data_IF_672205925366
#
_entry.id   IF_672205925366
#
_cell.length_a   1.000
_cell.length_b   1.000
_cell.length_c   1.000
_cell.angle_alpha   90.00
_cell.angle_beta   90.00
_cell.angle_gamma   90.00
#
_symmetry.space_group_name_H-M   'P 1'
#
loop_
_entity.id
_entity.type
_entity.pdbx_description
1 polymer ?
#
# COMPACT_ATOMS: atom_id res chain seq x y z
N UNK A 1 -7.78 17.75 2.53
CA UNK A 1 -6.17 16.86 2.72
C UNK A 1 -5.63 16.23 1.27
N UNK A 2 -4.01 16.60 1.41
CA UNK A 2 -3.79 15.94 0.24
C UNK A 2 -3.45 14.51 -0.27
N UNK A 3 -4.62 14.27 -0.78
CA UNK A 3 -4.57 12.83 -1.68
C UNK A 3 -3.32 13.51 -2.77
N UNK A 4 -2.26 13.22 -2.47
CA UNK A 4 -1.30 13.81 -3.66
C UNK A 4 -0.80 12.03 -4.03
N UNK A 5 -1.35 11.83 -5.58
CA UNK A 5 -0.48 10.63 -5.88
C UNK A 5 1.11 10.73 -5.72
N UNK A 6 1.87 9.68 -5.08
CA UNK A 6 3.26 10.30 -5.16
C UNK A 6 3.92 9.20 -6.27
N UNK A 7 4.18 9.75 -7.23
CA UNK A 7 5.46 9.04 -8.09
C UNK A 7 5.69 10.42 -9.33
N UNK A 8 7.37 11.00 -8.74
CA UNK A 8 7.77 11.47 -10.33
C UNK A 8 8.73 12.16 -8.55
N UNK A 9 9.95 11.58 -7.98
CA UNK A 9 10.88 11.97 -8.20
C UNK A 9 11.95 11.94 -9.19
N UNK A 10 12.21 13.30 -9.19
CA UNK A 10 13.64 13.98 -9.92
C UNK A 10 14.69 13.21 -9.60
N UNK A 11 15.30 12.61 -10.69
CA UNK A 11 16.58 12.07 -11.01
C UNK A 11 17.32 11.90 -12.17
N UNK A 12 18.14 12.14 -12.81
CA UNK A 12 18.91 12.43 -14.06
C UNK A 12 19.44 11.08 -14.50
N UNK A 13 19.24 10.82 -15.71
CA UNK A 13 20.06 9.97 -17.05
C UNK A 13 19.77 8.39 -16.67
N UNK A 14 19.31 7.75 -17.15
CA UNK A 14 19.57 6.55 -18.17
C UNK A 14 18.51 5.70 -18.43
N UNK A 15 18.18 5.35 -19.81
CA UNK A 15 17.55 4.71 -20.38
C UNK A 15 16.79 3.25 -19.92
N UNK A 16 16.16 2.76 -19.95
CA UNK A 16 15.42 1.25 -19.94
C UNK A 16 14.11 1.90 -20.42
N UNK A 17 13.57 1.05 -21.86
CA UNK A 17 12.78 0.95 -22.75
C UNK A 17 12.17 -0.33 -22.38
N UNK A 18 10.84 -0.19 -21.84
CA UNK A 18 9.96 -1.62 -22.27
C UNK A 18 8.19 -0.67 -22.81
N UNK A 19 8.41 -0.66 -24.42
CA UNK A 19 7.47 -0.54 -24.86
C UNK A 19 6.36 -1.64 -24.77
N UNK A 20 5.03 -0.82 -24.30
CA UNK A 20 3.81 -1.14 -24.45
C UNK A 20 2.89 -0.29 -24.91
N UNK A 21 2.22 -0.11 -25.76
CA UNK A 21 1.57 0.87 -26.65
C UNK A 21 1.51 2.40 -26.16
N UNK A 22 1.53 2.94 -27.35
CA UNK A 22 1.38 4.36 -27.77
C UNK A 22 0.52 5.10 -27.16
N UNK A 23 -0.09 5.31 -25.97
CA UNK A 23 -0.79 6.43 -25.45
C UNK A 23 0.05 7.87 -25.07
N UNK A 24 0.18 8.79 -26.05
CA UNK A 24 0.65 10.10 -25.25
C UNK A 24 -0.42 10.50 -24.76
N UNK A 25 -0.18 10.73 -23.16
CA UNK A 25 -0.43 11.51 -22.47
C UNK A 25 -0.01 12.64 -23.26
N UNK A 26 -0.55 13.87 -23.83
CA UNK A 26 -0.35 15.27 -24.03
C UNK A 26 -0.33 15.73 -22.60
N UNK A 27 0.37 15.88 -21.78
CA UNK A 27 0.69 17.00 -20.57
C UNK A 27 1.26 18.40 -21.70
N UNK A 28 -0.45 18.95 -22.19
CA UNK A 28 -0.39 20.57 -22.40
C UNK A 28 -0.88 21.21 -21.23
N UNK A 29 0.13 21.28 -21.13
CA UNK A 29 -0.58 22.60 -19.98
C UNK A 29 -0.75 23.99 -21.30
N UNK A 30 -2.00 24.25 -21.30
CA UNK A 30 -2.95 25.37 -22.00
C UNK A 30 -4.01 23.98 -22.82
N UNK A 31 -5.23 23.97 -22.44
CA UNK A 31 -5.99 24.11 -23.17
C UNK A 31 -7.17 24.73 -23.55
N UNK A 32 -6.51 24.60 -25.10
CA UNK A 32 -7.11 26.16 -25.84
C UNK A 32 -8.53 25.59 -25.96
N UNK A 33 -9.74 25.85 -25.13
CA UNK A 33 -10.76 26.40 -25.30
C UNK A 33 -11.28 26.98 -26.63
N UNK A 34 -10.48 26.33 -27.61
CA UNK A 34 -10.89 27.47 -29.10
C UNK A 34 -11.52 26.48 -30.57
N UNK A 35 -12.51 26.23 -30.81
CA UNK A 35 -13.20 25.56 -31.88
C UNK A 35 -14.16 24.78 -31.71
N UNK A 36 -15.35 24.19 -31.37
CA UNK A 36 -16.34 24.55 -32.11
C UNK A 36 -17.51 25.50 -31.51
N UNK A 37 -17.42 26.94 -31.47
CA UNK A 37 -19.07 27.31 -31.79
C UNK A 37 -18.25 29.11 -31.46
N UNK A 38 -18.38 29.68 -32.71
CA UNK A 38 -17.80 31.12 -32.90
C UNK A 38 -18.82 31.86 -31.93
N UNK A 39 -18.50 32.28 -31.28
CA UNK A 39 -18.92 33.96 -31.14
C UNK A 39 -18.77 34.11 -29.64
N UNK A 40 -18.50 33.83 -28.31
CA UNK A 40 -18.84 34.13 -26.87
C UNK A 40 -17.60 33.76 -26.27
N UNK A 41 -16.52 34.83 -26.99
CA UNK A 41 -15.39 35.24 -26.18
C UNK A 41 -16.17 36.00 -24.68
N UNK A 42 -15.65 35.57 -23.55
CA UNK A 42 -16.11 35.51 -22.45
C UNK A 42 -16.33 36.78 -21.97
N UNK A 43 -17.56 37.38 -21.67
CA UNK A 43 -18.26 38.69 -21.49
C UNK A 43 -17.21 39.27 -20.32
N UNK A 44 -16.19 38.90 -19.24
CA UNK A 44 -15.70 39.44 -18.62
C UNK A 44 -14.97 37.93 -18.06
N UNK A 45 -13.74 38.01 -18.73
CA UNK A 45 -12.54 37.09 -18.43
C UNK A 45 -12.23 36.92 -17.05
N UNK A 46 -12.46 37.86 -16.20
CA UNK A 46 -11.78 38.25 -14.93
C UNK A 46 -12.95 37.53 -13.94
N UNK A 47 -14.55 37.85 -14.04
CA UNK A 47 -15.21 37.02 -13.60
C UNK A 47 -15.38 35.74 -14.15
N UNK A 48 -15.16 35.06 -14.66
CA UNK A 48 -15.28 33.77 -14.93
C UNK A 48 -13.90 32.68 -14.50
N UNK A 49 -12.65 33.71 -14.39
CA UNK A 49 -11.18 33.27 -13.35
C UNK A 49 -12.22 32.96 -12.10
N UNK A 50 -12.73 34.14 -11.67
CA UNK A 50 -12.77 33.73 -10.07
C UNK A 50 -14.14 33.24 -9.65
N UNK A 51 -15.18 32.62 -11.33
CA UNK A 51 -15.73 31.98 -10.89
C UNK A 51 -15.40 30.27 -11.06
N UNK A 52 -14.41 30.26 -11.92
CA UNK A 52 -13.59 28.69 -11.43
C UNK A 52 -12.80 29.04 -10.21
N UNK A 53 -12.03 29.67 -9.49
CA UNK A 53 -11.51 30.36 -8.63
C UNK A 53 -12.54 29.52 -7.56
N UNK A 54 -13.59 30.03 -7.54
CA UNK A 54 -15.03 30.08 -6.31
C UNK A 54 -15.73 28.19 -6.70
N UNK A 55 -15.70 27.89 -7.30
CA UNK A 55 -16.00 26.43 -7.73
C UNK A 55 -14.76 25.34 -7.58
N UNK A 56 -13.67 25.72 -7.90
CA UNK A 56 -12.16 24.26 -7.02
C UNK A 56 -12.52 25.01 -5.69
N UNK A 57 -12.50 25.87 -5.34
CA UNK A 57 -12.72 25.78 -3.86
C UNK A 57 -13.66 25.78 -3.02
N UNK A 58 -15.26 25.40 -3.67
CA UNK A 58 -16.23 24.21 -3.38
C UNK A 58 -16.26 23.08 -3.46
N UNK A 59 -15.66 22.57 -4.84
CA UNK A 59 -15.65 21.07 -4.94
C UNK A 59 -13.93 20.76 -3.53
N UNK A 60 -13.32 21.35 -3.49
CA UNK A 60 -12.09 20.83 -2.62
C UNK A 60 -12.93 20.83 -1.00
N UNK A 61 -13.35 21.67 -0.45
CA UNK A 61 -14.14 21.68 0.69
C UNK A 61 -15.29 20.96 1.07
N UNK A 62 -16.49 21.11 0.05
CA UNK A 62 -17.41 20.39 -0.21
C UNK A 62 -17.91 19.47 -0.34
N UNK A 63 -16.93 18.55 -1.21
CA UNK A 63 -17.12 17.26 -2.35
C UNK A 63 -16.26 16.12 -1.45
N UNK A 64 -16.39 15.10 -0.98
CA UNK A 64 -16.30 14.13 -0.28
C UNK A 64 -16.13 12.95 -1.88
N UNK A 65 -15.07 12.92 -2.18
CA UNK A 65 -14.55 12.50 -3.49
C UNK A 65 -14.29 11.22 -3.41
N UNK A 66 -13.72 11.35 -2.41
CA UNK A 66 -13.42 9.11 -1.93
C UNK A 66 -14.72 8.31 -1.66
N UNK A 67 -16.38 9.38 -1.10
CA UNK A 67 -17.68 8.70 -1.20
C UNK A 67 -18.38 8.87 -2.26
N UNK A 68 -17.74 9.01 -3.71
CA UNK A 68 -17.73 9.16 -5.19
C UNK A 68 -17.17 7.92 -6.08
N UNK A 69 -16.09 7.53 -5.62
CA UNK A 69 -14.89 6.87 -5.98
C UNK A 69 -15.06 5.41 -5.95
N UNK A 70 -15.22 5.27 -4.39
CA UNK A 70 -15.48 3.90 -3.73
C UNK A 70 -16.98 3.11 -4.71
N UNK A 71 -17.95 4.03 -4.17
CA UNK A 71 -19.40 3.28 -5.34
C UNK A 71 -18.72 2.97 -6.61
N UNK A 72 -17.97 3.71 -7.12
CA UNK A 72 -17.54 3.64 -8.89
C UNK A 72 -17.21 2.38 -8.77
N UNK A 73 -15.85 2.17 -8.26
CA UNK A 73 -15.13 1.29 -8.25
C UNK A 73 -15.54 0.22 -8.03
N UNK A 74 -16.61 0.19 -6.92
CA UNK A 74 -16.83 -1.24 -6.45
C UNK A 74 -17.97 -1.74 -7.87
N UNK A 75 -18.70 -0.60 -8.34
CA UNK A 75 -19.70 -1.07 -9.86
C UNK A 75 -18.65 -1.84 -10.68
N UNK A 76 -17.84 -0.73 -11.04
CA UNK A 76 -16.45 -1.44 -12.16
C UNK A 76 -16.02 -3.10 -11.82
N UNK A 77 -15.96 -3.30 -10.07
CA UNK A 77 -15.59 -4.58 -10.05
C UNK A 77 -16.77 -5.45 -10.20
N UNK A 78 -17.97 -5.13 -10.06
CA UNK A 78 -19.27 -6.27 -10.22
C UNK A 78 -19.04 -6.45 -11.56
N UNK A 79 -18.95 -5.51 -12.81
CA UNK A 79 -18.71 -6.03 -14.08
C UNK A 79 -17.19 -6.72 -14.43
N UNK A 80 -16.33 -6.16 -13.82
CA UNK A 80 -15.15 -7.40 -14.05
C UNK A 80 -15.08 -8.85 -13.96
N UNK A 81 -16.53 -8.43 -12.62
CA UNK A 81 -16.24 -10.05 -11.43
C UNK A 81 -17.63 -11.07 -12.87
N UNK A 82 -18.78 -9.95 -13.27
CA UNK A 82 -19.36 -10.69 -14.37
C UNK A 82 -18.42 -11.65 -15.91
N UNK A 83 -17.89 -10.46 -16.14
CA UNK A 83 -17.32 -10.88 -17.35
C UNK A 83 -15.69 -11.53 -17.34
N UNK A 84 -15.60 -12.27 -16.28
CA UNK A 84 -14.50 -12.94 -15.36
C UNK A 84 -13.01 -12.27 -16.11
N UNK A 85 -12.99 -11.42 -15.64
CA UNK A 85 -12.03 -10.37 -15.75
C UNK A 85 -11.14 -10.35 -15.00
N UNK A 86 -9.97 -11.27 -13.71
CA UNK A 86 -9.96 -11.74 -12.64
C UNK A 86 -8.39 -10.81 -12.38
N UNK A 87 -7.89 -9.96 -13.47
CA UNK A 87 -6.59 -9.21 -13.01
C UNK A 87 -7.14 -7.45 -13.32
N UNK A 88 -8.06 -7.16 -13.78
CA UNK A 88 -8.37 -5.80 -13.38
C UNK A 88 -9.78 -6.04 -12.07
N UNK A 89 -10.11 -7.36 -12.20
CA UNK A 89 -10.70 -7.36 -10.66
C UNK A 89 -10.52 -6.80 -9.45
N UNK A 90 -9.01 -7.67 -9.35
CA UNK A 90 -8.30 -7.18 -8.30
C UNK A 90 -7.68 -5.84 -8.90
N UNK A 91 -7.19 -5.39 -9.65
CA UNK A 91 -6.57 -3.93 -9.70
C UNK A 91 -7.63 -3.29 -9.08
N UNK A 92 -9.06 -2.76 -9.87
CA UNK A 92 -9.65 -2.19 -9.00
C UNK A 92 -9.86 -2.53 -7.84
N UNK A 93 -9.91 -3.48 -6.71
CA UNK A 93 -10.04 -3.81 -5.69
C UNK A 93 -8.73 -3.39 -4.97
N UNK A 94 -7.07 -3.02 -5.10
CA UNK A 94 -6.21 -2.36 -5.16
C UNK A 94 -6.69 -0.73 -4.92
N UNK A 95 -6.97 -0.17 -6.03
CA UNK A 95 -7.56 1.05 -6.15
C UNK A 95 -8.30 1.25 -4.85
N UNK A 96 -9.34 0.44 -4.82
CA UNK A 96 -10.85 0.90 -3.96
C UNK A 96 -10.05 0.71 -2.40
N UNK A 97 -8.96 -0.28 -2.37
CA UNK A 97 -8.38 -0.07 -0.79
C UNK A 97 -7.70 1.12 -0.51
N UNK A 98 -7.00 1.68 -1.51
CA UNK A 98 -6.34 2.55 -1.55
C UNK A 98 -7.13 3.78 -1.20
N UNK A 99 -8.17 4.12 -1.76
CA UNK A 99 -9.21 4.89 -1.98
C UNK A 99 -9.87 5.17 -0.19
N UNK A 100 -9.94 3.86 0.49
CA UNK A 100 -10.53 3.50 1.93
C UNK A 100 -9.29 3.94 2.82
N UNK A 101 -8.21 3.69 2.50
CA UNK A 101 -6.99 4.11 2.54
C UNK A 101 -7.12 5.97 3.25
N UNK A 102 -7.32 6.51 1.84
CA UNK A 102 -7.14 7.82 2.05
C UNK A 102 -8.52 8.05 2.82
N UNK A 103 -9.87 7.70 2.10
CA UNK A 103 -10.40 8.12 3.69
C UNK A 103 -10.67 7.67 4.55
N UNK A 104 -9.37 7.23 5.33
CA UNK A 104 -9.23 6.99 6.22
C UNK A 104 -10.13 5.96 7.53
N UNK A 105 -10.78 5.06 6.22
CA UNK A 105 -11.39 3.69 6.59
C UNK A 105 -10.29 2.72 6.45
N UNK A 106 -9.41 2.52 7.87
CA UNK A 106 -8.45 1.88 7.67
C UNK A 106 -8.36 0.32 7.42
N UNK A 107 -9.65 0.00 8.68
CA UNK A 107 -10.39 -1.54 8.41
C UNK A 107 -11.17 -2.49 7.20
N UNK A 108 -11.62 -1.43 6.57
CA UNK A 108 -11.99 -1.37 4.96
C UNK A 108 -10.97 -1.46 4.37
N UNK A 109 -9.79 -0.84 4.09
CA UNK A 109 -9.06 -0.46 3.61
C UNK A 109 -7.88 -2.18 3.99
N UNK A 110 -7.69 -2.70 4.76
CA UNK A 110 -6.91 -3.38 5.50
C UNK A 110 -7.47 -4.46 4.51
N UNK A 111 -8.93 -5.17 4.92
CA UNK A 111 -10.11 -6.15 4.58
C UNK A 111 -9.60 -6.36 3.07
N UNK A 112 -10.21 -5.51 2.10
CA UNK A 112 -9.67 -5.40 0.43
C UNK A 112 -8.35 -5.81 0.30
N UNK A 113 -7.31 -4.59 0.83
CA UNK A 113 -5.60 -5.13 0.57
C UNK A 113 -5.16 -6.59 0.70
N UNK A 114 -5.56 -6.98 1.90
CA UNK A 114 -5.49 -8.36 2.35
C UNK A 114 -5.89 -9.50 1.28
N UNK A 115 -7.08 -9.21 1.03
CA UNK A 115 -7.76 -10.21 -0.03
C UNK A 115 -6.64 -10.23 -0.87
N UNK A 116 -6.51 -9.29 -2.04
CA UNK A 116 -5.69 -9.38 -3.31
C UNK A 116 -4.16 -9.48 -3.19
N UNK A 117 -3.68 -9.43 -2.32
CA UNK A 117 -2.40 -9.66 -1.50
C UNK A 117 -2.09 -11.06 -2.12
N UNK A 118 -2.75 -12.39 -1.82
CA UNK A 118 -2.59 -13.61 -1.58
C UNK A 118 -2.40 -13.69 -3.20
N UNK A 119 -3.61 -13.33 -4.14
CA UNK A 119 -2.83 -13.73 -5.80
C UNK A 119 -1.83 -12.82 -6.05
N UNK A 120 -1.74 -11.83 -5.84
CA UNK A 120 -0.19 -11.40 -6.34
C UNK A 120 1.50 -11.65 -5.93
N UNK A 121 0.77 -12.20 -4.95
CA UNK A 121 2.25 -13.24 -3.96
C UNK A 121 2.44 -14.67 -4.74
N UNK A 122 1.05 -14.81 -5.23
CA UNK A 122 1.13 -16.62 -6.05
C UNK A 122 1.74 -15.98 -7.29
N UNK A 123 1.49 -14.87 -8.10
CA UNK A 123 1.85 -14.79 -9.32
C UNK A 123 3.15 -13.96 -8.90
N UNK A 124 3.96 -13.45 -7.92
CA UNK A 124 5.45 -13.08 -7.35
C UNK A 124 5.49 -11.77 -8.52
N UNK A 125 4.70 -10.76 -8.53
CA UNK A 125 3.96 -9.40 -8.53
C UNK A 125 5.51 -8.79 -7.65
N UNK A 126 6.50 -8.67 -7.53
CA UNK A 126 7.10 -8.15 -6.08
C UNK A 126 7.15 -6.89 -6.10
N UNK A 127 6.96 -5.77 -7.21
CA UNK A 127 6.98 -4.33 -6.73
C UNK A 127 5.39 -4.06 -6.32
N UNK A 128 4.45 -4.87 -6.68
CA UNK A 128 2.83 -4.73 -6.48
C UNK A 128 2.77 -5.40 -5.21
N UNK A 129 3.17 -6.21 -4.77
CA UNK A 129 3.06 -6.68 -3.41
C UNK A 129 3.45 -5.80 -2.15
N UNK A 130 4.89 -5.41 -2.71
CA UNK A 130 5.31 -4.55 -2.24
C UNK A 130 4.63 -3.09 -1.51
N UNK A 131 4.42 -2.89 -2.82
CA UNK A 131 3.03 -1.33 -2.57
C UNK A 131 1.72 -1.70 -1.95
N UNK A 132 1.06 -2.78 -2.08
CA UNK A 132 -0.21 -3.35 -1.20
C UNK A 132 0.44 -3.52 -0.14
N UNK A 133 1.57 -4.20 0.36
CA UNK A 133 1.86 -4.83 1.89
C UNK A 133 2.18 -3.31 2.32
N UNK A 134 2.89 -2.42 2.05
CA UNK A 134 3.09 -0.97 2.70
C UNK A 134 1.88 -0.45 2.78
N UNK A 135 1.13 -0.10 1.94
CA UNK A 135 -0.41 0.64 2.51
C UNK A 135 -1.52 -0.46 3.77
N UNK A 136 -0.96 -1.70 3.41
CA UNK A 136 -2.10 -2.84 4.17
C UNK A 136 -1.60 -2.52 5.98
N UNK A 137 -0.15 -2.20 6.10
CA UNK A 137 0.75 -2.52 6.99
C UNK A 137 0.36 -0.81 7.59
N UNK A 138 0.49 0.04 6.95
CA UNK A 138 0.33 1.57 7.46
C UNK A 138 -1.42 1.20 7.69
N UNK A 139 -2.23 0.60 6.95
CA UNK A 139 -3.72 0.33 7.61
C UNK A 139 -3.91 0.08 8.59
N UNK A 140 -3.10 -1.58 8.95
CA UNK A 140 -2.72 -2.01 10.44
C UNK A 140 -2.84 -1.32 11.58
N UNK A 141 -1.78 -0.56 11.27
CA UNK A 141 -0.67 0.33 12.51
C UNK A 141 -1.98 1.27 12.77
N UNK A 142 -2.57 2.25 11.62
CA UNK A 142 -3.40 3.66 11.93
C UNK A 142 -4.73 2.81 12.67
N UNK A 143 -5.13 1.66 12.56
CA UNK A 143 -6.08 1.23 13.26
C UNK A 143 -6.04 0.42 14.38
N UNK A 144 -4.74 0.34 14.66
CA UNK A 144 -4.17 -0.28 15.77
C UNK A 144 -4.50 -1.97 15.94
N UNK A 145 -4.64 -2.58 14.66
CA UNK A 145 -4.91 -4.54 14.68
C UNK A 145 -3.56 -4.96 14.90
N UNK A 146 -3.32 -5.45 16.19
CA UNK A 146 -2.21 -6.47 16.64
C UNK A 146 -1.97 -7.49 15.34
N UNK A 147 -3.21 -8.10 15.34
CA UNK A 147 -2.46 -9.24 13.95
C UNK A 147 -2.05 -9.37 13.23
N UNK A 148 -2.51 -8.29 12.66
CA UNK A 148 -2.48 -8.05 11.05
C UNK A 148 -1.54 -7.29 10.84
N UNK A 149 -0.95 -6.19 11.72
CA UNK A 149 0.38 -5.69 12.10
C UNK A 149 1.61 -6.34 11.80
N UNK A 150 1.27 -7.43 12.96
CA UNK A 150 2.19 -8.10 13.30
C UNK A 150 2.79 -9.48 11.70
N UNK A 151 1.63 -9.56 11.19
CA UNK A 151 1.54 -10.35 10.19
C UNK A 151 2.32 -10.20 8.97
N UNK A 152 1.97 -8.94 8.79
CA UNK A 152 2.28 -8.30 7.80
C UNK A 152 3.48 -7.25 8.10
N UNK A 153 4.02 -7.44 9.17
CA UNK A 153 5.37 -6.16 9.26
C UNK A 153 6.44 -7.67 9.35
N UNK A 154 6.15 -8.81 9.65
CA UNK A 154 7.00 -9.41 9.82
C UNK A 154 7.42 -10.11 8.19
N UNK A 155 6.12 -9.86 7.39
CA UNK A 155 6.60 -10.07 6.01
C UNK A 155 7.51 -9.38 4.94
N UNK A 156 7.29 -7.36 5.38
CA UNK A 156 8.06 -6.42 5.26
C UNK A 156 9.09 -6.77 5.20
N UNK A 157 9.92 -7.29 6.65
CA UNK A 157 10.89 -7.53 6.82
C UNK A 157 11.67 -8.24 5.83
N UNK A 158 11.16 -9.04 5.51
CA UNK A 158 11.75 -9.85 3.85
C UNK A 158 12.59 -9.48 2.77
N UNK A 159 13.85 -10.13 2.65
CA UNK A 159 14.60 -9.34 1.43
C UNK A 159 13.80 -9.23 0.18
N UNK A 160 12.33 -9.90 0.24
CA UNK A 160 12.37 -10.56 -0.79
C UNK A 160 11.18 -9.04 -1.31
N UNK A 161 10.81 -8.18 0.12
CA UNK A 161 10.05 -7.13 -0.22
C UNK A 161 10.70 -5.85 -0.87
N UNK A 162 10.31 -5.16 -1.64
CA UNK A 162 10.89 -3.34 -1.73
C UNK A 162 10.82 -2.47 -0.70
N UNK A 163 12.07 -2.49 0.61
CA UNK A 163 11.48 -1.45 1.07
C UNK A 163 12.89 -1.05 2.16
N UNK A 164 12.80 -0.02 2.18
CA UNK A 164 14.20 0.78 2.84
C UNK A 164 14.99 -0.38 4.52
N UNK A 165 16.11 -0.61 4.37
CA UNK A 165 16.71 -0.61 5.51
C UNK A 165 16.25 -0.02 6.72
N UNK A 166 16.23 1.48 6.71
CA UNK A 166 15.90 2.02 7.81
C UNK A 166 14.33 1.96 8.29
N UNK A 167 13.36 1.53 7.18
CA UNK A 167 11.90 1.73 7.57
C UNK A 167 11.59 0.22 7.96
N UNK A 168 12.64 -0.90 7.33
CA UNK A 168 12.58 -2.34 8.12
C UNK A 168 13.08 -2.56 9.83
N UNK A 169 14.44 -1.65 9.67
CA UNK A 169 14.55 -1.13 10.88
C UNK A 169 13.47 -0.89 12.26
N UNK A 170 13.16 -0.05 11.79
CA UNK A 170 11.49 0.94 12.51
C UNK A 170 10.39 -0.23 12.36
N UNK A 171 10.24 -1.17 11.99
CA UNK A 171 9.48 -2.34 11.77
C UNK A 171 9.77 -3.46 12.50
N UNK A 172 11.28 -3.88 12.64
CA UNK A 172 11.71 -5.01 13.72
C UNK A 172 11.33 -4.28 15.36
N UNK A 173 11.76 -3.31 15.44
CA UNK A 173 11.28 -2.37 16.63
C UNK A 173 10.46 -2.53 17.19
N UNK A 174 9.33 -2.08 16.04
CA UNK A 174 8.47 -1.63 16.80
C UNK A 174 7.62 -3.56 17.04
N UNK A 175 7.62 -4.01 16.32
CA UNK A 175 7.47 -5.85 16.12
C UNK A 175 7.91 -6.14 17.38
N UNK A 176 8.93 -5.43 18.06
CA UNK A 176 9.48 -6.17 19.32
C UNK A 176 8.64 -5.40 20.63
N UNK A 177 8.39 -4.13 20.27
CA UNK A 177 7.68 -3.51 21.06
C UNK A 177 6.39 -4.02 21.21
N UNK A 178 5.15 -3.98 20.35
CA UNK A 178 4.72 -4.70 20.21
C UNK A 178 4.45 -6.14 21.63
N UNK A 179 5.25 -6.70 20.99
CA UNK A 179 5.79 -8.04 22.41
C UNK A 179 5.56 -7.92 23.36
N UNK A 180 6.68 -6.50 23.82
CA UNK A 180 6.59 -6.45 24.94
C UNK A 180 5.97 -5.78 25.67
N UNK A 181 4.90 -5.04 25.35
CA UNK A 181 3.84 -3.91 25.49
C UNK A 181 4.37 -2.82 25.99
N UNK A 182 5.35 -2.19 24.71
CA UNK A 182 5.95 -1.14 24.92
C UNK A 182 5.31 -0.32 23.73
N UNK A 183 5.56 1.25 23.79
CA UNK A 183 4.89 1.73 22.87
C UNK A 183 6.13 1.85 21.55
N UNK A 184 5.04 2.33 20.50
CA UNK A 184 5.60 2.21 18.83
C UNK A 184 6.43 3.44 18.48
N UNK A 185 7.36 2.71 17.88
CA UNK A 185 8.03 4.39 16.84
C UNK A 185 6.93 4.83 15.84
N UNK A 186 6.80 6.13 15.72
CA UNK A 186 6.02 6.75 14.55
C UNK A 186 6.65 5.82 13.16
N UNK A 187 5.61 5.47 12.31
CA UNK A 187 5.83 4.98 10.94
C UNK A 187 6.04 6.04 10.12
N UNK A 188 6.99 5.71 9.22
CA UNK A 188 7.84 6.56 7.98
C UNK A 188 6.79 6.53 7.01
N UNK A 189 6.16 7.76 6.54
CA UNK A 189 4.79 8.21 5.41
C UNK A 189 3.81 8.01 5.67
N UNK A 190 3.53 8.28 7.02
CA UNK A 190 2.28 8.87 7.85
C UNK A 190 2.64 10.13 8.22
N UNK A 191 1.84 10.82 8.17
CA UNK A 191 1.46 12.03 9.04
C UNK A 191 2.36 12.10 10.39
N UNK A 192 2.26 13.75 10.87
CA UNK A 192 2.43 13.69 12.36
C UNK A 192 1.23 13.28 13.14
N UNK A 193 0.22 13.95 12.56
CA UNK A 193 -1.43 13.88 12.95
C UNK A 193 -1.83 12.23 12.90
N UNK A 194 -1.67 12.18 12.15
CA UNK A 194 -2.10 10.16 11.98
C UNK A 194 -1.45 9.67 12.55
N UNK A 195 0.11 9.61 12.91
CA UNK A 195 1.08 9.28 13.96
C UNK A 195 0.45 9.28 15.32
N UNK A 196 0.37 10.54 15.85
CA UNK A 196 -0.08 11.19 17.39
C UNK A 196 -1.15 10.08 17.33
N UNK A 197 -2.54 9.84 16.68
CA UNK A 197 -3.44 9.27 17.40
C UNK A 197 -3.67 8.04 16.65
N UNK A 198 -2.92 7.37 16.11
CA UNK A 198 -2.69 6.10 16.41
C UNK A 198 -1.53 5.68 17.36
N UNK A 199 -0.83 6.20 18.12
CA UNK A 199 -0.09 5.98 19.48
C UNK A 199 -1.26 5.93 20.52
N UNK A 200 -2.35 6.64 20.62
CA UNK A 200 -3.53 6.62 21.26
C UNK A 200 -4.37 5.26 20.89
N UNK A 201 -4.68 5.32 20.15
CA UNK A 201 -4.94 3.66 19.65
C UNK A 201 -4.24 2.46 20.31
N UNK A 202 -2.64 2.07 20.09
CA UNK A 202 -1.90 1.44 20.21
C UNK A 202 -2.07 1.32 21.89
N UNK A 203 -1.66 2.52 22.32
CA UNK A 203 -1.53 2.43 24.62
C UNK A 203 -3.15 1.34 24.60
N UNK A 204 -3.87 1.92 24.47
CA UNK A 204 -5.71 1.16 24.41
C UNK A 204 -5.37 -0.03 23.75
N UNK A 205 -5.24 -0.74 22.88
CA UNK A 205 -4.93 -1.77 22.24
C UNK A 205 -3.77 -2.88 23.17
N UNK A 206 -2.56 -2.46 23.27
CA UNK A 206 -1.81 -3.06 24.24
C UNK A 206 -2.27 -3.21 25.87
N UNK A 207 -2.80 -2.21 26.12
CA UNK A 207 -3.19 -2.37 27.64
C UNK A 207 -4.56 -3.13 28.04
N UNK A 208 -5.13 -3.42 26.62
CA UNK A 208 -6.48 -4.51 26.60
C UNK A 208 -5.78 -6.10 26.49
N UNK A 209 -4.82 -6.10 26.06
CA UNK A 209 -4.23 -7.64 25.85
C UNK A 209 -3.91 -8.09 26.60
N UNK A 210 -4.71 -9.60 27.44
CA UNK A 210 -4.46 -10.03 28.42
C UNK A 210 -3.28 -10.98 27.77
N UNK A 211 -1.86 -11.26 29.05
CA UNK A 211 -0.46 -12.02 28.65
C UNK A 211 -0.88 -13.46 28.98
N UNK A 212 -0.74 -14.10 28.25
CA UNK A 212 0.83 -13.82 27.38
C UNK A 212 0.05 -13.35 25.72
N UNK A 213 0.65 -12.44 25.06
CA UNK A 213 0.43 -12.19 23.27
C UNK A 213 0.74 -13.77 23.01
N UNK A 214 -0.41 -14.30 22.16
CA UNK A 214 0.03 -15.28 21.23
C UNK A 214 -0.74 -14.43 19.83
N UNK A 215 0.31 -15.24 19.15
CA UNK A 215 -0.13 -14.77 17.58
C UNK A 215 -0.08 -16.08 16.77
N UNK A 216 -0.71 -16.22 15.73
CA UNK A 216 -0.91 -17.26 14.79
C UNK A 216 -0.58 -16.30 13.51
N UNK A 217 0.88 -16.92 13.13
CA UNK A 217 0.90 -16.60 11.66
C UNK A 217 0.75 -17.97 10.59
N UNK A 218 -0.11 -17.69 9.64
CA UNK A 218 -0.02 -18.59 8.56
C UNK A 218 1.13 -18.41 7.66
N UNK A 219 2.21 -19.18 7.68
CA UNK A 219 3.51 -19.14 6.91
C UNK A 219 3.00 -19.35 5.74
N UNK A 220 2.21 -20.02 5.06
CA UNK A 220 1.93 -20.37 4.09
C UNK A 220 1.23 -19.07 2.95
N UNK A 221 0.92 -18.05 4.19
CA UNK A 221 0.36 -16.63 3.49
C UNK A 221 0.81 -16.17 3.06
N UNK A 222 2.26 -15.59 3.52
CA UNK A 222 3.00 -14.75 3.55
C UNK A 222 4.64 -14.89 2.58
N UNK A 223 4.86 -13.85 2.18
CA UNK A 223 6.35 -14.30 2.00
C UNK A 223 7.48 -14.26 2.90
N UNK A 224 8.41 -15.45 2.32
CA UNK A 224 9.60 -16.04 3.42
C UNK A 224 10.11 -14.69 3.95
N UNK A 225 10.04 -14.55 5.19
CA UNK A 225 11.05 -13.65 6.04
C UNK A 225 12.82 -13.95 6.04
N UNK A 226 12.63 -15.16 6.69
CA UNK A 226 14.14 -15.84 6.78
C UNK A 226 14.31 -17.23 5.53
N UNK A 227 16.03 -16.91 5.08
CA UNK A 227 16.51 -17.40 4.29
C UNK A 227 16.97 -18.68 4.79
N UNK A 228 16.56 -20.02 5.09
CA UNK A 228 17.47 -21.13 5.50
C UNK A 228 18.09 -21.47 4.57
N UNK A 229 19.68 -22.11 4.66
CA UNK A 229 20.46 -22.03 3.37
C UNK A 229 20.69 -23.96 4.53
N UNK A 230 20.84 -24.34 3.93
CA UNK A 230 21.66 -25.91 4.75
C UNK A 230 22.93 -26.37 3.86
N UNK A 231 23.73 -26.55 4.27
CA UNK A 231 25.01 -26.72 3.40
C UNK A 231 25.76 -28.21 4.13
N UNK A 232 26.07 -29.33 3.23
CA UNK A 232 26.65 -30.32 3.62
C UNK A 232 28.28 -29.87 4.11
N UNK A 233 28.42 -30.51 5.22
CA UNK A 233 29.50 -30.05 5.72
C UNK A 233 30.81 -30.35 4.72
N UNK A 234 31.03 -31.49 4.05
CA UNK A 234 31.69 -32.13 3.42
C UNK A 234 31.48 -32.32 1.76
N UNK A 235 32.42 -32.43 1.15
CA UNK A 235 31.75 -32.20 -0.54
C UNK A 235 31.66 -34.01 -0.64
N UNK A 236 31.94 -35.30 -0.23
CA UNK A 236 32.08 -36.49 -0.17
C UNK A 236 31.16 -37.16 0.87
N UNK A 237 30.39 -38.38 0.36
CA UNK A 237 30.12 -38.85 1.44
C UNK A 237 29.89 -40.43 1.54
N UNK A 238 30.23 -41.08 2.56
CA UNK A 238 30.08 -42.96 2.25
C UNK A 238 28.07 -43.33 2.19
N UNK A 239 28.21 -44.17 1.50
CA UNK A 239 27.02 -44.83 0.95
C UNK A 239 26.91 -44.95 3.00
N UNK A 240 25.20 -45.28 3.34
CA UNK A 240 24.53 -45.27 4.41
C UNK A 240 25.23 -44.19 5.27
N UNK A 241 26.15 -43.42 5.37
CA UNK A 241 26.60 -42.64 6.30
C UNK A 241 25.66 -41.53 7.14
N UNK A 242 25.63 -41.49 8.10
CA UNK A 242 24.93 -40.17 8.87
C UNK A 242 25.39 -39.37 8.23
N UNK A 243 25.13 -38.25 7.99
CA UNK A 243 25.55 -36.51 7.60
C UNK A 243 25.01 -35.50 8.55
N UNK A 244 25.75 -35.03 9.19
CA UNK A 244 25.76 -33.48 10.01
C UNK A 244 25.36 -32.39 8.71
N UNK A 245 24.83 -31.73 8.52
CA UNK A 245 23.92 -30.43 7.95
C UNK A 245 24.48 -29.05 8.67
N UNK A 246 24.80 -28.29 8.23
CA UNK A 246 25.09 -26.75 8.81
C UNK A 246 24.08 -26.10 8.38
N UNK A 247 23.26 -25.49 9.22
CA UNK A 247 21.84 -24.55 8.93
C UNK A 247 22.20 -23.05 9.14
N UNK A 248 22.22 -22.37 7.81
CA UNK A 248 22.45 -21.09 7.78
C UNK A 248 20.93 -20.27 7.80
N UNK A 249 21.27 -19.43 8.67
CA UNK A 249 19.98 -18.27 9.07
C UNK A 249 19.89 -16.97 8.19
#
# INVERSE_FOLDING_TARGET
MKCSFPYISKQKDSTFAFRLGDWDFFLLSSHPSSAVLTGLEPPDPQKELKGIMALKYKEYHDVDHSMIIIPLLSSAVAQFKKYKCPRMKRQLTVEMGEEYYCYKDYKQALTLLKHVLWDYRVEKWRPIVSSILTTALRSAYLSANIQDYISLGIEMISNWILCSTDEKSILQNNINNVLQGKPLFAMPGISEQDNKEADKLWQEAIQNHKEPLIFTIQMTSIVPFIECKAGFVSENYMADQRITVTVYL
#
